data_IF_770512588178
#
_entry.id   IF_770512588178
#
_cell.length_a   1.000
_cell.length_b   1.000
_cell.length_c   1.000
_cell.angle_alpha   90.00
_cell.angle_beta   90.00
_cell.angle_gamma   90.00
#
_symmetry.space_group_name_H-M   'P 1'
#
loop_
_entity.id
_entity.type
_entity.pdbx_description
1 polymer ?
#
# COMPACT_ATOMS: atom_id res chain seq x y z
N UNK A 1 0.54 -9.11 -27.91
CA UNK A 1 0.47 -10.91 -28.60
C UNK A 1 0.10 -12.07 -27.33
N UNK A 2 0.70 -11.61 -26.16
CA UNK A 2 0.43 -13.08 -25.41
C UNK A 2 -1.00 -12.70 -24.84
N UNK A 3 -1.84 -11.57 -24.16
CA UNK A 3 -3.00 -11.41 -24.14
C UNK A 3 -4.06 -11.91 -25.36
N UNK A 4 -3.36 -11.34 -26.63
CA UNK A 4 -4.71 -11.65 -27.36
C UNK A 4 -4.77 -13.32 -27.67
N UNK A 5 -3.68 -13.97 -27.67
CA UNK A 5 -3.44 -15.37 -27.76
C UNK A 5 -3.91 -15.85 -26.75
N UNK A 6 -3.81 -15.79 -25.71
CA UNK A 6 -4.79 -16.60 -24.27
C UNK A 6 -6.06 -15.61 -24.53
N UNK A 7 -6.86 -14.80 -25.67
CA UNK A 7 -7.67 -14.51 -25.52
C UNK A 7 -8.34 -15.49 -26.71
N UNK A 8 -7.43 -15.68 -27.68
CA UNK A 8 -8.17 -16.58 -28.67
C UNK A 8 -8.30 -17.98 -28.39
N UNK A 9 -7.59 -18.58 -27.46
CA UNK A 9 -7.59 -19.62 -27.17
C UNK A 9 -8.14 -19.88 -25.67
N UNK A 10 -9.18 -19.17 -24.98
CA UNK A 10 -9.95 -18.77 -24.21
C UNK A 10 -8.89 -19.54 -22.50
N UNK A 11 -8.20 -19.26 -22.41
CA UNK A 11 -7.29 -19.45 -21.33
C UNK A 11 -7.60 -18.71 -19.97
N UNK A 12 -7.98 -19.26 -19.32
CA UNK A 12 -7.82 -18.71 -17.92
C UNK A 12 -6.60 -18.19 -17.48
N UNK A 13 -7.05 -17.16 -16.83
CA UNK A 13 -5.54 -16.25 -16.11
C UNK A 13 -5.64 -15.72 -14.91
N UNK A 14 -4.91 -15.45 -13.98
CA UNK A 14 -4.90 -14.69 -12.74
C UNK A 14 -3.19 -13.58 -12.55
N UNK A 15 -3.86 -12.72 -12.16
CA UNK A 15 -2.80 -11.61 -12.18
C UNK A 15 -3.23 -10.47 -10.88
N UNK A 16 -2.02 -9.91 -11.21
CA UNK A 16 -2.26 -9.17 -10.29
C UNK A 16 -3.16 -7.70 -10.46
N UNK A 17 -4.27 -7.37 -9.93
CA UNK A 17 -4.90 -6.05 -10.09
C UNK A 17 -3.99 -4.90 -10.41
N UNK A 18 -4.47 -4.13 -11.16
CA UNK A 18 -3.42 -2.59 -11.70
C UNK A 18 -3.85 -2.44 -12.89
N UNK A 19 -3.61 -1.29 -13.61
CA UNK A 19 -3.59 -1.02 -15.44
C UNK A 19 -3.37 -2.25 -16.58
N UNK A 20 -2.59 -2.94 -15.90
CA UNK A 20 -2.38 -4.07 -17.30
C UNK A 20 -2.78 -4.77 -17.12
N UNK A 21 -3.80 -5.52 -15.78
CA UNK A 21 -4.71 -6.75 -15.51
C UNK A 21 -5.84 -6.10 -15.97
N UNK A 22 -6.79 -4.62 -15.51
CA UNK A 22 -7.86 -4.27 -16.08
C UNK A 22 -8.11 -3.81 -18.33
N UNK A 23 -6.35 -3.17 -18.56
CA UNK A 23 -6.50 -3.38 -19.89
C UNK A 23 -6.44 -5.28 -20.31
N UNK A 24 -5.89 -6.17 -19.38
CA UNK A 24 -5.92 -7.27 -20.43
C UNK A 24 -7.46 -7.76 -20.43
N UNK A 25 -8.53 -7.58 -19.02
CA UNK A 25 -9.88 -7.48 -19.22
C UNK A 25 -10.60 -7.43 -20.42
N UNK A 26 -10.58 -6.05 -20.51
CA UNK A 26 -10.72 -5.29 -21.57
C UNK A 26 -10.75 -5.51 -23.03
N UNK A 27 -9.64 -5.97 -23.16
CA UNK A 27 -9.43 -7.31 -24.13
C UNK A 27 -9.63 -8.49 -24.42
N UNK A 28 -10.64 -8.81 -23.16
CA UNK A 28 -11.30 -9.70 -23.37
C UNK A 28 -10.55 -11.42 -22.19
N UNK A 29 -9.90 -10.75 -21.58
CA UNK A 29 -9.12 -12.00 -21.12
C UNK A 29 -10.03 -12.54 -19.77
N UNK A 30 -10.20 -13.84 -19.64
CA UNK A 30 -10.90 -15.00 -19.01
C UNK A 30 -10.03 -14.59 -17.46
N UNK A 31 -10.25 -13.76 -16.68
CA UNK A 31 -9.83 -13.27 -15.25
C UNK A 31 -10.02 -14.68 -14.49
N UNK A 32 -9.62 -15.18 -13.87
CA UNK A 32 -10.02 -15.72 -12.79
C UNK A 32 -9.88 -15.90 -11.53
N UNK A 33 -8.79 -15.24 -11.58
CA UNK A 33 -8.04 -14.25 -10.08
C UNK A 33 -7.36 -13.17 -10.16
N UNK A 34 -7.46 -12.11 -9.08
CA UNK A 34 -7.01 -10.88 -9.05
C UNK A 34 -6.65 -10.57 -7.49
N UNK A 35 -5.50 -9.92 -7.35
CA UNK A 35 -4.80 -9.78 -6.31
C UNK A 35 -4.41 -8.11 -6.30
N UNK A 36 -4.50 -7.34 -5.57
CA UNK A 36 -3.71 -6.22 -4.83
C UNK A 36 -2.34 -6.29 -4.79
N UNK A 37 -1.26 -5.61 -5.10
CA UNK A 37 -0.15 -5.20 -4.95
C UNK A 37 0.19 -5.24 -3.56
N UNK A 38 -0.95 -4.00 -3.15
CA UNK A 38 -0.67 -3.36 -1.48
C UNK A 38 -0.81 -4.30 -0.62
N UNK A 39 -0.03 -4.56 0.72
CA UNK A 39 0.01 -5.57 1.56
C UNK A 39 0.26 -7.16 1.19
N UNK A 40 0.23 -7.50 0.19
CA UNK A 40 0.79 -8.54 -0.71
C UNK A 40 2.42 -8.89 -1.02
N UNK A 41 2.37 -10.06 -0.51
CA UNK A 41 3.85 -10.72 -1.06
C UNK A 41 3.76 -11.37 -2.58
N UNK A 42 5.01 -11.38 -3.63
CA UNK A 42 4.56 -12.38 -4.21
C UNK A 42 4.12 -13.55 -4.07
N UNK A 43 4.72 -14.20 -3.03
CA UNK A 43 4.47 -15.90 -2.61
C UNK A 43 2.43 -15.83 -1.98
N UNK A 44 2.21 -15.02 -1.30
CA UNK A 44 1.15 -14.87 -1.06
C UNK A 44 -0.06 -14.59 -2.33
N UNK A 45 0.49 -13.82 -3.32
CA UNK A 45 -0.15 -13.54 -4.42
C UNK A 45 -0.12 -14.98 -5.08
N UNK A 46 1.04 -16.08 -5.89
CA UNK A 46 1.10 -16.96 -6.53
C UNK A 46 0.68 -17.88 -5.79
N UNK A 47 0.04 -18.23 -4.34
CA UNK A 47 -0.78 -19.19 -3.49
C UNK A 47 -2.10 -18.67 -3.98
N UNK A 48 -2.80 -17.39 -3.76
CA UNK A 48 -3.99 -17.00 -4.15
C UNK A 48 -4.05 -17.55 -5.68
N UNK A 49 -3.56 -17.42 -6.73
CA UNK A 49 -3.44 -17.44 -8.22
C UNK A 49 -3.61 -18.87 -8.76
N UNK A 50 -2.93 -19.92 -7.95
CA UNK A 50 -2.74 -21.24 -7.98
C UNK A 50 -4.18 -21.79 -7.40
N UNK A 51 -4.65 -21.23 -6.01
CA UNK A 51 -5.68 -21.64 -5.90
C UNK A 51 -7.02 -21.38 -6.18
N UNK A 52 -7.39 -19.72 -7.34
CA UNK A 52 -7.67 -19.64 -7.55
C UNK A 52 -8.07 -20.62 -9.50
N UNK A 53 -7.16 -21.25 -9.91
CA UNK A 53 -6.83 -21.84 -10.74
C UNK A 53 -7.19 -22.98 -10.61
N UNK A 54 -6.70 -23.90 -9.43
CA UNK A 54 -7.16 -25.22 -8.84
C UNK A 54 -8.69 -25.38 -8.71
N UNK A 55 -9.41 -24.21 -7.88
CA UNK A 55 -10.57 -24.14 -7.76
C UNK A 55 -11.43 -24.58 -8.99
N UNK A 56 -10.93 -23.76 -10.29
CA UNK A 56 -11.30 -23.54 -11.78
C UNK A 56 -11.32 -24.94 -12.46
N UNK A 57 -10.61 -25.89 -12.17
CA UNK A 57 -9.94 -27.15 -12.58
C UNK A 57 -10.57 -28.33 -11.54
N UNK A 58 -11.27 -28.21 -10.71
CA UNK A 58 -11.75 -28.90 -9.59
C UNK A 58 -9.93 -29.45 -9.08
N UNK A 59 -9.17 -29.40 -8.79
CA UNK A 59 -7.94 -30.02 -8.38
C UNK A 59 -7.72 -29.79 -7.00
N UNK A 60 -7.71 -30.46 -6.30
CA UNK A 60 -8.02 -30.60 -4.69
C UNK A 60 -6.04 -29.87 -4.15
N UNK A 61 -6.16 -28.10 -4.36
CA UNK A 61 -5.08 -27.71 -3.47
C UNK A 61 -4.63 -27.32 -2.62
N UNK A 62 -3.72 -27.94 -1.50
CA UNK A 62 -3.23 -27.38 -0.56
C UNK A 62 -1.87 -26.57 -0.36
N UNK A 63 -1.95 -25.17 -0.02
CA UNK A 63 -1.13 -24.29 -0.28
C UNK A 63 0.31 -24.64 0.81
N UNK A 64 1.38 -24.93 0.50
CA UNK A 64 2.73 -25.04 1.68
C UNK A 64 3.33 -23.56 1.71
N UNK A 65 2.75 -23.01 2.82
CA UNK A 65 3.28 -22.08 2.99
C UNK A 65 4.46 -22.40 3.88
N UNK A 66 5.38 -22.37 3.20
CA UNK A 66 6.85 -23.09 4.02
C UNK A 66 7.89 -23.81 3.98
N UNK A 67 8.32 -23.95 2.60
CA UNK A 67 9.38 -24.32 1.67
C UNK A 67 10.25 -23.55 1.61
N UNK A 68 11.79 -23.25 1.98
CA UNK A 68 12.79 -22.52 1.56
C UNK A 68 12.81 -22.74 0.03
N UNK A 69 12.56 -22.17 -0.74
CA UNK A 69 12.69 -22.38 -2.51
C UNK A 69 12.66 -20.96 -2.88
N UNK A 70 13.11 -19.97 -2.54
CA UNK A 70 13.66 -18.84 -2.86
C UNK A 70 14.73 -19.42 -3.68
N UNK A 71 14.49 -18.31 -5.08
CA UNK A 71 15.72 -17.49 -5.32
C UNK A 71 17.16 -18.60 -5.81
N UNK A 72 16.65 -18.98 -7.06
CA UNK A 72 17.21 -19.06 -8.00
C UNK A 72 17.80 -18.02 -8.56
N UNK A 73 16.67 -17.33 -8.76
CA UNK A 73 16.74 -15.66 -9.53
C UNK A 73 17.30 -14.68 -8.92
N UNK A 74 17.61 -14.58 -8.04
CA UNK A 74 17.79 -13.23 -7.35
C UNK A 74 19.50 -13.50 -7.42
N UNK A 75 20.56 -14.32 -8.03
CA UNK A 75 22.12 -14.36 -7.64
C UNK A 75 22.38 -13.35 -8.54
N UNK A 76 21.87 -12.99 -9.52
CA UNK A 76 22.50 -11.71 -10.27
C UNK A 76 22.68 -10.32 -10.47
N UNK A 77 21.48 -9.94 -9.69
CA UNK A 77 21.75 -8.81 -9.63
C UNK A 77 22.36 -7.92 -8.83
N UNK A 78 23.33 -7.18 -9.02
CA UNK A 78 23.75 -6.41 -7.49
C UNK A 78 22.80 -5.46 -6.45
N UNK A 79 22.96 -5.88 -5.35
CA UNK A 79 22.28 -5.45 -4.27
C UNK A 79 21.74 -4.18 -4.16
N UNK A 80 22.43 -3.26 -4.78
CA UNK A 80 21.98 -1.54 -4.86
C UNK A 80 20.50 -1.34 -5.81
N UNK A 81 20.49 -2.22 -6.88
CA UNK A 81 19.75 -2.61 -7.61
C UNK A 81 18.26 -2.79 -6.89
N UNK A 82 18.61 -3.87 -5.84
CA UNK A 82 16.89 -4.23 -5.17
C UNK A 82 16.60 -3.21 -4.01
N UNK A 83 17.39 -2.34 -4.01
CA UNK A 83 17.00 -0.86 -3.04
C UNK A 83 15.38 -0.45 -3.81
N UNK A 84 14.20 -0.22 -3.51
CA UNK A 84 13.29 -0.11 -3.70
C UNK A 84 12.30 0.50 -2.40
N UNK A 85 12.29 1.78 -2.51
CA UNK A 85 11.25 2.50 -1.33
C UNK A 85 10.15 2.11 -1.30
N UNK A 86 9.62 1.61 -2.80
CA UNK A 86 7.80 1.36 -2.58
C UNK A 86 7.57 -0.26 -1.91
N UNK A 87 8.95 -1.04 -2.53
CA UNK A 87 8.77 -2.00 -2.09
C UNK A 87 8.87 -2.50 -0.59
N UNK A 88 10.00 -1.59 0.00
CA UNK A 88 10.26 -1.51 1.41
C UNK A 88 8.94 -1.13 2.13
N UNK A 89 8.73 0.36 1.85
CA UNK A 89 7.38 0.38 2.15
C UNK A 89 6.43 -0.40 2.27
N UNK A 90 5.76 -1.15 1.15
CA UNK A 90 4.69 -1.80 0.80
C UNK A 90 5.06 -3.63 1.66
N UNK A 91 6.19 -3.60 1.64
CA UNK A 91 6.35 -4.46 2.85
C UNK A 91 6.67 -4.30 4.61
N UNK A 92 6.08 -3.23 5.15
CA UNK A 92 5.87 -2.73 5.75
C UNK A 92 4.87 -2.22 6.34
N UNK A 93 3.92 -2.25 5.08
CA UNK A 93 2.29 -1.83 5.42
C UNK A 93 1.99 -2.76 6.72
N UNK A 94 1.90 -4.21 6.80
CA UNK A 94 1.13 -5.11 7.85
C UNK A 94 1.58 -4.53 9.30
N UNK A 95 2.48 -3.49 9.42
CA UNK A 95 3.03 -2.92 11.12
C UNK A 95 2.22 -1.90 11.14
N UNK A 96 2.16 -1.18 10.12
CA UNK A 96 1.49 0.30 10.29
C UNK A 96 -0.39 -0.76 10.06
N UNK A 97 -1.05 -1.59 9.42
CA UNK A 97 -2.34 -2.14 9.84
C UNK A 97 -2.02 -2.33 11.47
N UNK A 98 -1.34 -3.06 12.01
CA UNK A 98 -1.30 -2.94 13.57
C UNK A 98 -1.53 -2.22 13.90
N UNK A 99 -0.76 -0.70 14.06
CA UNK A 99 -0.61 0.05 14.59
C UNK A 99 -1.87 1.07 14.98
N UNK A 100 -2.33 0.67 13.54
CA UNK A 100 -4.00 1.83 13.54
C UNK A 100 -5.08 0.90 13.89
N UNK A 101 -4.97 -0.46 14.05
CA UNK A 101 -6.44 -1.39 14.64
C UNK A 101 -5.89 -0.93 16.23
N UNK A 102 -4.52 -1.31 17.36
CA UNK A 102 -4.64 -0.98 17.99
C UNK A 102 -4.99 0.33 18.67
N UNK A 103 -4.39 1.47 17.85
CA UNK A 103 -4.87 2.78 18.06
C UNK A 103 -6.55 2.89 17.90
N UNK A 104 -7.18 1.72 17.43
CA UNK A 104 -8.80 1.86 17.06
C UNK A 104 -9.32 1.11 18.47
N UNK A 105 -8.55 0.33 18.80
CA UNK A 105 -9.37 -0.40 19.78
C UNK A 105 -9.07 0.48 21.23
N UNK A 106 -7.69 1.02 21.30
CA UNK A 106 -7.84 1.63 22.52
C UNK A 106 -8.52 3.17 22.59
N UNK A 107 -9.26 3.34 21.68
CA UNK A 107 -10.94 4.38 21.58
C UNK A 107 -11.97 3.30 22.35
N UNK A 108 -11.56 2.15 22.42
CA UNK A 108 -13.20 1.66 22.82
C UNK A 108 -12.68 1.54 24.58
N UNK A 109 -14.22 1.64 25.32
CA UNK A 109 -14.05 1.91 26.74
C UNK A 109 -13.83 1.04 27.54
N UNK A 110 -12.97 1.02 28.38
CA UNK A 110 -11.50 -0.30 29.05
C UNK A 110 -10.79 -0.73 28.15
N UNK A 111 -10.51 -0.29 27.28
CA UNK A 111 -9.27 -0.33 26.76
C UNK A 111 -8.23 0.28 26.77
N UNK A 112 -8.14 1.37 27.17
CA UNK A 112 -7.42 2.41 27.48
C UNK A 112 -5.88 2.48 27.65
N UNK A 113 -5.62 1.38 28.30
CA UNK A 113 -4.69 0.66 28.62
C UNK A 113 -3.37 0.14 26.69
N UNK A 114 -4.59 0.66 25.63
CA UNK A 114 -3.73 0.14 24.28
C UNK A 114 -2.83 1.34 24.10
N UNK A 115 -3.08 2.52 24.82
CA UNK A 115 -2.19 3.46 24.00
C UNK A 115 -0.87 3.47 24.61
N UNK A 116 -0.59 2.62 25.73
CA UNK A 116 0.72 2.26 26.03
C UNK A 116 1.61 1.43 24.56
N UNK A 117 0.71 0.29 24.87
CA UNK A 117 1.22 -0.74 23.30
C UNK A 117 1.41 0.11 22.17
N UNK A 118 0.28 0.90 21.60
CA UNK A 118 0.17 2.31 20.80
C UNK A 118 2.05 2.91 20.36
N UNK A 119 1.95 3.56 21.25
CA UNK A 119 3.06 4.34 21.58
C UNK A 119 4.51 3.01 21.43
N UNK A 120 4.36 1.84 22.04
CA UNK A 120 5.30 0.69 22.06
C UNK A 120 5.90 0.95 20.42
N UNK A 121 4.57 0.86 19.96
CA UNK A 121 4.88 0.14 18.25
C UNK A 121 5.23 1.34 17.48
N UNK A 122 4.61 2.77 17.38
CA UNK A 122 5.20 3.54 17.06
C UNK A 122 7.03 3.73 17.14
N UNK A 123 7.07 3.39 18.35
CA UNK A 123 8.78 3.59 18.61
C UNK A 123 9.33 2.21 17.97
N UNK A 124 8.81 1.30 17.27
CA UNK A 124 9.27 0.08 16.91
C UNK A 124 9.10 0.21 15.55
N UNK A 125 8.24 0.93 15.13
CA UNK A 125 8.52 1.41 13.31
C UNK A 125 9.46 1.51 12.89
N UNK A 126 10.65 2.34 13.23
CA UNK A 126 12.32 1.94 12.51
C UNK A 126 12.71 0.61 12.44
N UNK A 127 12.58 0.22 12.98
CA UNK A 127 13.24 -1.68 13.65
C UNK A 127 12.57 -2.22 12.70
N UNK A 128 10.87 -2.48 12.20
CA UNK A 128 10.38 -3.09 11.56
C UNK A 128 10.49 -2.57 9.85
N UNK A 129 11.15 -1.51 9.78
CA UNK A 129 11.19 -0.53 8.20
C UNK A 129 12.65 -1.23 8.01
N UNK A 130 13.39 -1.14 8.91
CA UNK A 130 14.61 -1.31 8.69
C UNK A 130 14.92 -3.03 8.32
N UNK A 131 14.52 -3.71 9.02
CA UNK A 131 14.80 -5.57 9.03
C UNK A 131 14.01 -5.31 7.65
N UNK A 132 13.10 -5.26 7.17
CA UNK A 132 11.99 -5.50 5.64
C UNK A 132 12.96 -4.44 5.09
N UNK A 133 13.67 -3.67 5.07
CA UNK A 133 14.70 -2.68 3.89
C UNK A 133 15.75 -3.96 3.98
N UNK A 134 16.69 -3.97 5.37
CA UNK A 134 17.47 -5.12 4.77
C UNK A 134 17.76 -6.40 4.51
N UNK A 135 16.62 -7.05 4.43
CA UNK A 135 15.97 -8.27 3.82
C UNK A 135 16.23 -8.30 2.59
N UNK A 136 15.14 -7.05 2.00
CA UNK A 136 14.95 -6.47 0.72
C UNK A 136 16.00 -6.27 -0.22
N UNK A 137 16.89 -5.69 0.44
CA UNK A 137 18.09 -5.32 -0.74
C UNK A 137 19.14 -6.33 -0.42
N UNK A 138 19.66 -6.82 0.79
CA UNK A 138 20.40 -8.04 0.84
C UNK A 138 20.01 -9.39 -0.12
N UNK A 139 19.07 -9.45 -0.38
CA UNK A 139 18.05 -10.96 -0.93
C UNK A 139 18.21 -12.28 0.25
N UNK A 140 19.05 -11.55 1.27
CA UNK A 140 19.15 -12.87 2.07
C UNK A 140 17.88 -12.83 3.05
N UNK A 141 17.43 -13.90 3.91
CA UNK A 141 16.13 -13.62 4.58
C UNK A 141 15.98 -13.88 6.13
N UNK A 142 16.65 -14.74 6.50
CA UNK A 142 16.84 -14.68 7.97
C UNK A 142 17.91 -13.44 8.24
N UNK A 143 18.95 -14.00 7.65
CA UNK A 143 20.41 -13.03 8.28
C UNK A 143 20.18 -11.40 7.54
N UNK A 144 19.56 -11.28 6.79
CA UNK A 144 18.75 -10.11 6.13
C UNK A 144 17.77 -9.51 7.31
N UNK A 145 17.02 -10.24 7.57
CA UNK A 145 16.13 -9.59 8.78
C UNK A 145 16.48 -9.75 9.76
N UNK A 146 17.65 -10.12 9.99
CA UNK A 146 18.08 -10.28 11.41
C UNK A 146 19.31 -8.73 12.05
N UNK A 147 20.13 -8.78 10.63
CA UNK A 147 20.89 -7.48 10.17
C UNK A 147 20.16 -6.36 10.80
N UNK A 148 18.71 -5.99 9.90
CA UNK A 148 18.12 -4.98 9.74
C UNK A 148 17.46 -4.80 10.72
N UNK A 149 17.06 -5.74 12.10
CA UNK A 149 16.33 -5.37 13.20
C UNK A 149 17.50 -4.81 13.73
N UNK A 150 18.81 -4.91 13.94
CA UNK A 150 19.61 -5.12 15.25
C UNK A 150 19.93 -3.15 14.23
N UNK A 151 19.79 -2.95 12.92
CA UNK A 151 20.81 -1.58 12.64
C UNK A 151 19.25 -0.77 13.21
N UNK A 152 18.66 -1.23 12.79
CA UNK A 152 16.82 -0.21 12.76
C UNK A 152 16.53 -0.09 14.76
N UNK A 153 17.03 -0.68 15.40
CA UNK A 153 17.72 -0.29 17.09
C UNK A 153 18.03 0.78 16.97
N UNK A 154 19.51 0.50 16.56
CA UNK A 154 20.02 1.64 16.43
C UNK A 154 19.99 2.75 16.03
N UNK A 155 19.36 2.71 14.72
CA UNK A 155 18.88 3.52 14.22
C UNK A 155 17.81 4.14 14.32
N UNK A 156 17.10 4.29 15.26
CA UNK A 156 15.67 4.20 15.88
C UNK A 156 15.72 6.32 16.38
N UNK A 157 16.92 6.60 17.05
CA UNK A 157 17.34 8.14 17.13
C UNK A 157 16.66 8.54 15.96
N UNK A 158 16.96 8.35 14.94
CA UNK A 158 16.77 8.99 13.47
C UNK A 158 15.39 8.57 13.22
N UNK A 159 14.34 8.21 13.54
CA UNK A 159 12.99 7.99 13.56
C UNK A 159 13.26 7.08 12.18
N UNK A 160 12.08 7.43 11.57
CA UNK A 160 11.34 6.06 10.38
C UNK A 160 12.48 6.49 9.20
N UNK A 161 12.90 7.43 9.21
CA UNK A 161 14.23 7.78 7.93
C UNK A 161 15.69 6.88 8.44
N UNK A 162 15.49 7.43 9.81
CA UNK A 162 16.76 6.18 10.39
C UNK A 162 17.09 5.26 10.08
N UNK A 163 15.54 4.85 10.20
CA UNK A 163 15.44 3.15 9.97
C UNK A 163 15.28 2.34 8.64
N UNK A 164 14.67 3.40 7.82
CA UNK A 164 14.93 3.21 6.33
C UNK A 164 16.34 3.12 6.09
N UNK A 165 17.27 4.39 6.33
CA UNK A 165 18.70 4.40 5.91
C UNK A 165 19.25 3.58 6.41
N UNK A 166 19.53 3.35 7.74
CA UNK A 166 20.54 2.09 8.46
C UNK A 166 19.84 0.43 7.64
N UNK A 167 18.77 0.47 7.45
CA UNK A 167 17.87 -1.11 7.05
C UNK A 167 18.79 -1.06 5.76
N UNK A 168 18.76 0.03 4.86
CA UNK A 168 19.39 -0.36 2.99
C UNK A 168 20.86 -0.27 3.41
N UNK A 169 21.35 0.84 4.18
CA UNK A 169 23.17 0.24 4.58
C UNK A 169 23.09 -1.17 5.10
N UNK A 170 22.47 -1.53 6.24
CA UNK A 170 22.60 -3.18 6.54
C UNK A 170 22.40 -3.76 5.52
N UNK A 171 21.02 -3.81 4.57
CA UNK A 171 20.89 -5.19 3.48
C UNK A 171 22.52 -4.69 2.37
N UNK A 172 23.04 -3.76 2.20
CA UNK A 172 24.01 -3.56 1.39
C UNK A 172 25.50 -4.38 2.10
N UNK A 173 25.76 -4.19 3.02
CA UNK A 173 26.47 -4.70 4.35
C UNK A 173 26.36 -6.00 3.79
N UNK A 174 24.99 -6.53 4.54
CA UNK A 174 24.75 -7.84 4.67
C UNK A 174 25.21 -8.59 3.03
N UNK A 175 24.89 -8.35 1.96
CA UNK A 175 25.10 -8.88 0.90
C UNK A 175 26.20 -8.25 0.19
N UNK A 176 27.59 -7.75 0.91
CA UNK A 176 28.74 -7.64 0.41
C UNK A 176 29.29 -9.03 1.05
N UNK A 177 29.13 -8.62 3.07
CA UNK A 177 29.82 -9.72 4.15
C UNK A 177 29.70 -11.00 3.30
N UNK A 178 28.38 -11.08 3.21
CA UNK A 178 28.34 -13.19 2.80
C UNK A 178 28.60 -13.20 1.90
N UNK A 179 28.79 -12.52 0.45
CA UNK A 179 30.18 -13.20 -0.46
C UNK A 179 31.24 -13.06 -0.56
N UNK A 180 31.90 -11.69 0.38
CA UNK A 180 33.55 -11.68 1.18
C UNK A 180 33.65 -13.42 2.36
N UNK A 181 32.63 -13.51 3.18
CA UNK A 181 32.95 -14.47 3.71
C UNK A 181 33.01 -15.46 3.04
N UNK A 182 31.95 -16.33 1.88
CA UNK A 182 32.06 -17.72 1.64
C UNK A 182 33.44 -17.38 0.76
N UNK A 183 33.54 -16.59 -0.08
CA UNK A 183 35.07 -16.54 -0.80
C UNK A 183 36.19 -16.74 0.18
N UNK A 184 35.98 -16.49 1.09
CA UNK A 184 37.51 -16.34 2.31
C UNK A 184 37.20 -18.18 2.91
N UNK A 185 36.37 -18.65 2.03
CA UNK A 185 35.93 -20.48 3.22
C UNK A 185 35.35 -20.64 4.28
N UNK A 186 35.45 -19.85 4.71
CA UNK A 186 34.32 -19.70 6.01
C UNK A 186 33.16 -20.71 5.91
N UNK A 187 33.43 -21.01 7.00
CA UNK A 187 31.71 -22.36 7.01
C UNK A 187 30.41 -21.47 7.11
N UNK A 188 29.78 -22.32 6.17
CA UNK A 188 28.48 -21.17 6.18
C UNK A 188 27.81 -20.55 7.35
N UNK A 189 27.75 -21.89 8.68
CA UNK A 189 27.36 -20.29 9.78
C UNK A 189 28.01 -19.55 10.18
N UNK A 190 29.39 -20.04 10.48
CA UNK A 190 30.32 -18.68 10.25
C UNK A 190 29.59 -17.78 9.82
N UNK A 191 29.83 -17.83 8.55
CA UNK A 191 29.51 -16.65 7.69
C UNK A 191 28.09 -16.00 8.10
N UNK A 192 26.74 -16.60 7.66
CA UNK A 192 26.11 -16.01 8.48
C UNK A 192 25.82 -15.32 9.40
N UNK A 193 26.38 -15.92 10.86
CA UNK A 193 26.74 -15.13 12.00
C UNK A 193 27.23 -13.82 12.20
N UNK A 194 28.66 -13.58 11.34
CA UNK A 194 29.50 -13.01 11.07
C UNK A 194 28.79 -11.71 10.06
N UNK A 195 28.45 -12.34 9.07
CA UNK A 195 27.21 -10.89 8.08
C UNK A 195 26.02 -10.51 9.46
N UNK A 196 25.13 -11.29 9.71
CA UNK A 196 24.52 -11.06 10.63
C UNK A 196 24.78 -9.91 11.42
N UNK A 197 25.23 -10.12 11.92
CA UNK A 197 26.08 -9.45 13.44
C UNK A 197 26.52 -8.10 13.01
N UNK A 198 27.86 -8.35 12.04
CA UNK A 198 28.47 -7.02 11.29
C UNK A 198 27.81 -5.94 10.94
N UNK A 199 26.45 -6.99 9.84
CA UNK A 199 25.75 -6.03 8.61
C UNK A 199 24.71 -5.51 9.39
N UNK A 200 24.45 -5.57 10.76
CA UNK A 200 23.41 -5.02 11.97
C UNK A 200 24.51 -3.75 12.34
N UNK A 201 25.50 -4.17 13.02
CA UNK A 201 25.47 -3.22 13.88
C UNK A 201 26.25 -2.26 13.24
N UNK A 202 27.60 -2.22 12.48
CA UNK A 202 28.02 -1.07 11.60
C UNK A 202 27.53 -0.12 11.06
N UNK A 203 25.98 -0.48 10.19
CA UNK A 203 25.68 0.64 9.39
C UNK A 203 24.66 1.14 10.80
N UNK A 204 24.18 0.79 11.88
CA UNK A 204 22.98 1.24 12.58
C UNK A 204 24.02 1.85 13.95
N UNK A 205 25.32 1.82 14.30
CA UNK A 205 26.26 2.87 14.97
C UNK A 205 26.60 4.14 13.99
N UNK A 206 26.74 3.41 12.21
CA UNK A 206 26.79 4.60 11.81
C UNK A 206 25.50 5.76 11.78
N UNK A 207 24.55 5.34 11.45
CA UNK A 207 23.31 5.89 11.47
C UNK A 207 23.16 6.17 12.96
N UNK A 208 23.31 5.96 14.14
CA UNK A 208 23.29 6.46 15.73
C UNK A 208 23.89 7.81 15.75
N UNK A 209 25.42 7.43 15.98
CA UNK A 209 26.24 8.61 15.86
C UNK A 209 26.43 9.77 14.52
N UNK A 210 26.20 9.18 13.43
CA UNK A 210 26.40 10.40 12.42
C UNK A 210 25.09 10.66 11.68
N UNK A 211 24.00 9.83 11.24
CA UNK A 211 23.30 9.75 10.44
C UNK A 211 21.77 10.73 11.08
N UNK A 212 21.75 10.02 12.17
CA UNK A 212 20.77 10.20 12.97
C UNK A 212 19.95 11.85 12.82
N UNK A 213 21.26 13.13 13.42
CA UNK A 213 20.59 14.24 13.41
C UNK A 213 20.28 14.60 11.47
N UNK A 214 20.79 14.63 10.79
CA UNK A 214 20.64 14.54 9.12
C UNK A 214 19.31 13.95 9.15
N UNK A 215 18.65 12.27 9.75
CA UNK A 215 17.55 12.00 9.18
C UNK A 215 16.20 12.38 9.91
N UNK A 216 16.67 12.83 10.96
CA UNK A 216 15.96 13.75 12.08
C UNK A 216 15.64 15.08 11.30
N UNK A 217 16.33 16.10 11.07
CA UNK A 217 16.31 17.37 9.87
C UNK A 217 15.61 17.11 8.71
N UNK A 218 15.55 15.70 8.12
CA UNK A 218 14.93 15.86 6.92
C UNK A 218 13.58 15.45 7.07
N UNK A 219 13.15 14.31 8.16
CA UNK A 219 12.17 14.21 8.45
C UNK A 219 10.98 15.63 9.07
N UNK A 220 11.77 16.48 9.77
CA UNK A 220 11.15 17.55 9.69
C UNK A 220 11.08 18.53 9.09
N UNK A 221 11.84 18.54 7.99
CA UNK A 221 11.27 19.48 6.89
C UNK A 221 10.68 19.14 6.45
N UNK A 222 10.55 17.63 6.00
CA UNK A 222 8.69 17.13 5.17
C UNK A 222 7.80 17.17 6.33
N UNK A 223 7.57 17.28 7.63
CA UNK A 223 6.49 18.03 8.24
C UNK A 223 6.32 19.34 8.45
N UNK A 224 7.11 20.08 8.25
CA UNK A 224 6.89 21.74 8.27
C UNK A 224 6.75 21.65 6.92
N UNK A 225 6.77 21.42 5.68
CA UNK A 225 6.35 21.85 4.34
C UNK A 225 5.09 21.31 4.35
N UNK A 226 4.95 19.88 5.33
CA UNK A 226 3.00 19.29 5.20
C UNK A 226 1.74 20.46 5.81
N UNK A 227 2.59 20.74 7.15
CA UNK A 227 2.38 22.03 8.30
C UNK A 227 2.16 23.32 7.52
N UNK A 228 2.97 23.63 7.04
CA UNK A 228 3.28 25.12 5.96
C UNK A 228 2.24 25.07 4.70
N UNK A 229 1.95 23.75 4.42
CA UNK A 229 0.70 23.93 3.24
C UNK A 229 -0.53 23.88 3.85
N UNK A 230 -0.83 23.55 5.09
CA UNK A 230 -2.15 23.46 5.77
C UNK A 230 -2.50 24.69 6.29
N UNK A 231 -1.72 25.30 7.33
CA UNK A 231 -1.39 26.65 7.88
C UNK A 231 -1.82 27.65 6.32
N UNK A 232 -1.31 27.90 5.15
CA UNK A 232 -1.43 28.61 4.22
C UNK A 232 -3.04 28.42 3.46
N UNK A 233 -3.14 27.28 3.38
CA UNK A 233 -4.25 26.84 2.69
C UNK A 233 -4.96 25.77 3.12
N UNK A 234 -5.87 24.70 3.72
CA UNK A 234 -5.97 23.71 4.35
C UNK A 234 -7.28 23.10 3.31
N UNK A 235 -7.67 23.84 2.58
CA UNK A 235 -8.76 23.88 1.77
C UNK A 235 -7.86 23.44 0.36
N UNK A 236 -6.89 24.01 -0.14
CA UNK A 236 -6.35 23.96 -1.29
C UNK A 236 -4.94 23.20 -1.13
N UNK A 237 -4.50 22.40 0.40
CA UNK A 237 -3.66 21.39 0.40
C UNK A 237 -4.69 20.15 0.35
N UNK A 238 -5.59 20.22 1.04
CA UNK A 238 -6.66 18.75 0.80
C UNK A 238 -7.24 18.50 -1.22
N UNK A 239 -7.61 19.97 -1.54
CA UNK A 239 -8.21 19.35 -2.93
C UNK A 239 -6.92 19.24 -3.79
N UNK A 240 -5.60 19.82 -3.78
CA UNK A 240 -4.32 19.52 -4.65
C UNK A 240 -3.66 18.05 -3.63
N UNK A 241 -3.63 17.59 -2.61
CA UNK A 241 -3.84 16.24 -2.46
C UNK A 241 -4.60 15.01 -3.04
N UNK A 242 -6.47 15.61 -3.01
CA UNK A 242 -7.19 14.85 -3.63
C UNK A 242 -6.82 15.04 -5.34
N UNK A 243 -6.70 15.71 -5.33
CA UNK A 243 -6.40 15.96 -7.23
C UNK A 243 -5.20 15.08 -7.52
N UNK A 244 -4.26 14.76 -6.66
CA UNK A 244 -3.42 13.99 -7.42
C UNK A 244 -3.11 12.59 -6.66
N UNK A 245 -4.29 12.06 -6.03
CA UNK A 245 -4.28 11.08 -5.57
C UNK A 245 -3.97 9.74 -6.83
N UNK A 246 -5.43 9.93 -7.74
CA UNK A 246 -5.51 8.78 -8.45
C UNK A 246 -4.48 8.76 -9.62
N UNK A 247 -4.01 10.23 -10.16
CA UNK A 247 -3.00 10.18 -11.36
C UNK A 247 -1.89 9.34 -10.55
N UNK A 248 -1.54 9.66 -9.37
CA UNK A 248 0.05 8.84 -8.42
C UNK A 248 -0.23 7.56 -7.69
N UNK A 249 -1.78 7.04 -7.72
CA UNK A 249 -1.66 5.42 -7.81
C UNK A 249 -1.78 4.65 -9.26
N UNK A 250 -2.05 5.46 -10.25
CA UNK A 250 -2.09 4.86 -11.53
C UNK A 250 -0.54 4.98 -11.76
N UNK A 251 -0.17 6.12 -11.75
CA UNK A 251 1.09 6.00 -12.55
C UNK A 251 2.30 5.50 -11.56
N UNK A 252 2.29 5.02 -10.48
CA UNK A 252 3.04 4.32 -9.38
C UNK A 252 3.43 5.10 -9.02
N UNK A 253 3.62 6.49 -9.07
CA UNK A 253 4.36 7.15 -7.89
C UNK A 253 3.97 7.34 -6.38
N UNK A 254 2.63 7.02 -6.42
CA UNK A 254 1.62 6.75 -4.55
C UNK A 254 2.67 5.83 -4.00
N UNK A 255 3.48 5.03 -4.51
CA UNK A 255 4.06 4.48 -3.55
C UNK A 255 5.23 4.38 -3.29
N UNK A 256 6.30 5.05 -4.05
CA UNK A 256 7.48 5.77 -3.87
C UNK A 256 7.48 7.11 -3.41
N UNK A 257 6.17 7.87 -3.40
CA UNK A 257 6.21 9.12 -3.19
C UNK A 257 5.11 9.45 -1.60
N UNK A 258 3.94 9.62 -1.62
CA UNK A 258 2.79 9.84 -1.21
C UNK A 258 2.40 8.22 -0.07
N UNK A 259 3.04 7.35 0.08
CA UNK A 259 2.72 6.48 0.86
C UNK A 259 4.27 6.68 2.12
N UNK A 260 5.41 6.98 1.66
CA UNK A 260 6.68 7.45 3.02
C UNK A 260 5.82 8.52 3.22
N UNK A 261 5.40 9.34 2.85
CA UNK A 261 4.81 11.00 3.40
C UNK A 261 3.83 10.79 4.44
N UNK A 262 2.95 9.59 4.05
CA UNK A 262 1.63 8.92 4.92
C UNK A 262 2.35 8.68 6.48
N UNK A 263 3.06 7.58 5.65
CA UNK A 263 4.20 6.72 6.92
C UNK A 263 4.86 7.08 7.73
N UNK A 264 5.44 8.35 7.50
CA UNK A 264 6.42 9.18 8.36
C UNK A 264 5.56 10.48 9.19
N UNK A 265 4.68 10.96 8.83
CA UNK A 265 3.60 11.45 9.69
C UNK A 265 3.02 10.51 10.53
N UNK A 266 2.66 9.36 9.94
CA UNK A 266 1.66 8.36 10.99
C UNK A 266 2.78 7.73 11.92
N UNK A 267 4.26 7.75 11.54
CA UNK A 267 5.22 7.64 12.66
C UNK A 267 5.53 9.04 13.80
N UNK A 268 5.48 9.64 13.53
CA UNK A 268 5.31 11.10 14.42
C UNK A 268 4.65 11.25 15.46
N UNK A 269 3.16 11.14 14.87
CA UNK A 269 1.86 11.74 15.52
C UNK A 269 0.99 10.92 15.89
N UNK A 270 1.31 9.51 14.85
CA UNK A 270 -0.01 8.07 15.60
C UNK A 270 -0.92 8.73 14.08
N UNK A 271 -0.93 9.57 13.29
CA UNK A 271 -2.50 10.20 12.53
C UNK A 271 -1.24 11.28 11.12
N UNK A 272 -2.15 11.51 9.85
CA UNK A 272 -1.57 11.53 9.08
C UNK A 272 -2.49 12.79 8.06
N UNK A 273 -2.32 13.59 7.73
CA UNK A 273 -3.03 14.73 6.37
C UNK A 273 -3.12 13.69 5.45
N UNK A 274 -2.27 13.24 4.72
CA UNK A 274 -1.88 12.26 3.47
C UNK A 274 -2.66 10.96 3.70
N UNK A 275 -2.56 10.62 5.20
CA UNK A 275 -3.59 9.14 6.04
C UNK A 275 -4.96 9.24 5.56
N UNK A 276 -5.41 10.82 5.77
CA UNK A 276 -6.85 11.16 5.91
C UNK A 276 -7.27 11.55 4.40
N UNK A 277 -6.87 11.78 3.57
CA UNK A 277 -6.92 11.91 1.94
C UNK A 277 -6.84 10.58 1.52
N UNK A 278 -5.72 10.04 1.94
CA UNK A 278 -6.06 8.24 0.95
C UNK A 278 -6.95 8.00 1.07
N UNK A 279 -7.65 7.71 2.48
CA UNK A 279 -9.00 6.91 2.73
C UNK A 279 -9.87 7.59 2.14
N UNK A 280 -10.02 8.99 1.89
CA UNK A 280 -11.43 9.53 1.54
C UNK A 280 -11.09 9.54 0.02
N UNK A 281 -10.04 9.61 -0.12
CA UNK A 281 -9.69 10.02 -1.90
C UNK A 281 -9.62 8.73 -3.08
N UNK A 282 -8.97 7.90 -2.18
CA UNK A 282 -8.92 6.30 -2.99
C UNK A 282 -9.97 5.57 -2.70
N UNK A 283 -9.90 5.30 -1.43
CA UNK A 283 -10.55 3.80 -0.49
C UNK A 283 -12.27 4.48 -0.61
N UNK A 284 -12.89 5.80 -0.35
CA UNK A 284 -14.07 6.26 -0.75
C UNK A 284 -14.65 6.40 -2.17
N UNK A 285 -13.78 6.92 -2.70
CA UNK A 285 -14.05 6.99 -3.98
C UNK A 285 -14.09 5.53 -5.27
N UNK A 286 -13.29 4.78 -4.65
CA UNK A 286 -13.69 3.75 -4.97
C UNK A 286 -14.29 2.58 -4.97
N UNK A 287 -14.83 2.72 -3.55
CA UNK A 287 -16.18 1.97 -3.07
C UNK A 287 -17.19 2.94 -3.40
N UNK A 288 -17.58 4.26 -3.85
CA UNK A 288 -18.77 4.25 -4.90
C UNK A 288 -18.70 4.27 -5.94
N UNK A 289 -17.69 4.53 -6.86
CA UNK A 289 -17.61 3.89 -8.13
C UNK A 289 -18.26 2.33 -8.00
N UNK A 290 -17.44 1.47 -7.26
CA UNK A 290 -18.02 -0.12 -7.21
C UNK A 290 -19.21 -0.32 -7.07
N UNK A 291 -19.81 0.55 -5.94
CA UNK A 291 -21.40 0.31 -5.20
C UNK A 291 -22.41 0.56 -6.52
N UNK A 292 -21.86 1.57 -7.48
CA UNK A 292 -22.91 2.18 -9.00
C UNK A 292 -22.64 1.19 -9.79
N UNK A 293 -21.93 0.53 -10.11
CA UNK A 293 -21.42 -0.67 -10.68
C UNK A 293 -21.99 -2.07 -10.45
N UNK A 294 -22.46 -2.03 -9.13
CA UNK A 294 -23.47 -3.34 -8.49
C UNK A 294 -24.93 -2.81 -8.74
N UNK A 295 -24.99 -1.70 -8.54
CA UNK A 295 -26.77 -1.49 -8.61
C UNK A 295 -26.80 -1.14 -10.30
N UNK A 296 -26.47 -0.37 -11.02
CA UNK A 296 -26.81 -0.08 -12.18
C UNK A 296 -25.83 -0.71 -13.17
N UNK A 297 -24.78 -1.75 -13.61
CA UNK A 297 -24.09 -1.93 -14.53
C UNK A 297 -24.19 -1.72 -15.47
N UNK A 298 -22.85 -1.81 -16.74
CA UNK A 298 -22.94 -1.41 -18.20
C UNK A 298 -23.27 -2.87 -18.58
N UNK A 299 -22.10 -4.02 -18.34
CA UNK A 299 -22.20 -5.11 -18.69
C UNK A 299 -22.39 -6.15 -17.04
N UNK A 300 -23.19 -7.43 -17.35
CA UNK A 300 -23.12 -8.49 -16.10
C UNK A 300 -21.58 -8.94 -15.81
N UNK A 301 -20.84 -8.99 -16.42
CA UNK A 301 -19.60 -8.51 -16.10
C UNK A 301 -18.87 -7.54 -14.99
N UNK A 302 -19.07 -6.00 -15.54
CA UNK A 302 -18.90 -5.39 -14.29
C UNK A 302 -19.32 -5.38 -13.62
N UNK A 303 -20.82 -5.87 -12.80
CA UNK A 303 -21.48 -6.47 -11.63
C UNK A 303 -20.74 -7.47 -10.75
N UNK A 304 -20.14 -8.19 -11.63
CA UNK A 304 -19.80 -9.33 -10.96
C UNK A 304 -18.07 -8.82 -10.40
N UNK A 305 -17.46 -8.21 -11.09
CA UNK A 305 -16.59 -7.07 -10.37
C UNK A 305 -16.69 -6.50 -9.18
N UNK A 306 -17.80 -5.52 -9.44
CA UNK A 306 -18.23 -4.65 -8.35
C UNK A 306 -18.13 -5.66 -6.98
N UNK A 307 -19.40 -6.56 -7.21
CA UNK A 307 -19.80 -7.54 -5.99
C UNK A 307 -18.02 -8.17 -5.21
N UNK A 308 -17.55 -8.48 -5.86
CA UNK A 308 -16.11 -9.18 -5.26
C UNK A 308 -15.12 -7.88 -4.37
N UNK A 309 -15.72 -6.80 -5.27
CA UNK A 309 -14.24 -5.13 -5.14
C UNK A 309 -14.55 -4.72 -3.96
N UNK A 310 -15.97 -4.35 -4.04
CA UNK A 310 -16.80 -3.16 -2.98
C UNK A 310 -16.20 -4.11 -1.39
N UNK A 311 -16.59 -5.03 -1.27
CA UNK A 311 -16.35 -5.38 0.15
C UNK A 311 -15.26 -5.51 0.66
N UNK A 312 -13.94 -6.16 -0.23
CA UNK A 312 -12.97 -6.01 0.14
C UNK A 312 -12.41 -4.64 0.45
N UNK A 313 -12.42 -3.88 -0.28
CA UNK A 313 -12.61 -2.02 -0.24
C UNK A 313 -12.84 -1.94 1.12
N UNK A 314 -14.01 -1.56 1.28
CA UNK A 314 -14.44 -1.03 2.32
C UNK A 314 -14.04 -2.12 3.97
N UNK A 315 -14.06 -3.42 3.71
CA UNK A 315 -13.94 -4.06 5.17
C UNK A 315 -12.10 -4.15 5.61
N UNK A 316 -11.58 -3.91 4.43
CA UNK A 316 -9.59 -3.53 4.29
C UNK A 316 -9.10 -2.57 3.98
N UNK A 317 -9.50 -1.44 3.32
CA UNK A 317 -9.64 -0.43 3.40
C UNK A 317 -8.28 -0.33 2.27
N UNK A 318 -7.77 -1.14 1.23
CA UNK A 318 -6.83 -1.04 0.56
C UNK A 318 -7.11 -1.69 -1.04
N UNK A 319 -7.82 -1.86 -1.52
CA UNK A 319 -8.40 -2.69 -2.14
C UNK A 319 -8.74 -1.51 -3.43
N UNK A 320 -7.89 -0.51 -4.26
CA UNK A 320 -8.50 0.82 -4.57
C UNK A 320 -8.82 -0.16 -5.81
N UNK A 321 -7.65 -0.64 -6.62
CA UNK A 321 -7.78 -1.26 -7.44
C UNK A 321 -8.96 -1.96 -8.35
N UNK A 322 -9.81 -2.15 -7.09
CA UNK A 322 -11.70 -2.29 -7.59
C UNK A 322 -12.20 -1.89 -8.55
N UNK A 323 -11.61 -0.52 -8.40
CA UNK A 323 -12.48 0.87 -9.45
C UNK A 323 -12.05 0.75 -10.87
N UNK A 324 -10.24 0.49 -10.85
CA UNK A 324 -9.59 0.45 -12.15
C UNK A 324 -10.07 0.15 -13.63
N UNK A 325 -11.06 -1.22 -13.29
CA UNK A 325 -11.94 -1.95 -14.48
C UNK A 325 -12.84 -0.69 -14.85
N UNK A 326 -13.39 0.05 -14.64
CA UNK A 326 -14.82 0.96 -14.42
C UNK A 326 -13.98 2.15 -15.28
N UNK A 327 -12.45 2.29 -14.54
CA UNK A 327 -12.32 4.05 -14.77
C UNK A 327 -11.56 3.84 -16.36
N UNK A 328 -10.52 2.42 -16.52
CA UNK A 328 -10.25 2.49 -17.83
C UNK A 328 -11.05 2.45 -19.03
N UNK A 329 -12.66 1.13 -18.29
CA UNK A 329 -13.56 1.30 -19.79
C UNK A 329 -13.91 2.72 -19.80
N UNK A 330 -14.77 3.65 -19.30
CA UNK A 330 -15.43 4.72 -19.48
C UNK A 330 -14.17 5.83 -19.14
N UNK A 331 -13.78 6.86 -20.15
CA UNK A 331 -12.82 8.14 -19.41
C UNK A 331 -13.83 8.83 -18.26
N UNK A 332 -15.33 8.41 -18.61
CA UNK A 332 -16.13 9.75 -18.00
C UNK A 332 -15.85 9.41 -15.66
N UNK A 333 -15.74 8.16 -15.87
CA UNK A 333 -15.78 7.63 -14.87
C UNK A 333 -14.38 8.01 -14.18
N UNK A 334 -13.22 7.98 -14.74
CA UNK A 334 -12.04 8.37 -14.56
C UNK A 334 -12.16 10.13 -14.51
N UNK A 335 -12.55 10.54 -14.56
CA UNK A 335 -13.03 11.46 -14.37
C UNK A 335 -13.56 12.35 -12.53
N UNK A 336 -14.89 11.74 -13.00
CA UNK A 336 -15.36 11.31 -11.61
C UNK A 336 -14.67 11.03 -10.71
N UNK A 337 -14.13 10.26 -10.82
CA UNK A 337 -13.37 9.57 -9.74
C UNK A 337 -11.99 10.70 -9.36
N UNK A 338 -11.17 11.78 -10.46
CA UNK A 338 -10.66 12.77 -9.97
C UNK A 338 -10.92 13.84 -9.43
N UNK A 339 -12.56 14.00 -9.68
CA UNK A 339 -13.36 15.18 -9.49
C UNK A 339 -13.58 14.79 -7.81
N UNK A 340 -14.22 13.42 -7.83
CA UNK A 340 -14.49 13.13 -6.31
C UNK A 340 -13.69 12.91 -4.97
N UNK A 341 -12.48 12.68 -6.01
CA UNK A 341 -11.17 12.61 -4.78
C UNK A 341 -10.71 14.43 -4.55
N UNK A 342 -11.07 15.01 -5.42
CA UNK A 342 -10.75 16.53 -4.94
C UNK A 342 -11.79 16.80 -4.21
N UNK A 343 -12.92 16.89 -4.00
CA UNK A 343 -14.45 16.72 -3.60
C UNK A 343 -13.78 16.66 -2.10
N UNK A 344 -13.40 15.53 -1.52
CA UNK A 344 -13.31 14.50 -0.32
C UNK A 344 -11.80 15.27 -0.16
N UNK A 345 -10.77 15.44 -0.68
CA UNK A 345 -9.64 16.06 -0.16
C UNK A 345 -10.01 17.19 0.72
N UNK A 346 -10.63 18.24 -0.29
CA UNK A 346 -11.03 19.79 -0.02
C UNK A 346 -11.68 19.38 1.10
N UNK A 347 -12.62 18.27 1.45
CA UNK A 347 -13.44 18.42 2.80
C UNK A 347 -12.50 18.11 4.08
N UNK A 348 -11.66 16.74 4.03
CA UNK A 348 -10.54 16.91 4.57
C UNK A 348 -10.11 18.30 5.15
N UNK A 349 -9.60 19.12 4.21
CA UNK A 349 -8.53 20.34 4.33
C UNK A 349 -9.72 21.13 5.38
N UNK A 350 -11.25 21.12 4.76
CA UNK A 350 -11.67 21.87 5.41
C UNK A 350 -12.28 21.90 6.63
N UNK A 351 -12.46 20.49 7.44
CA UNK A 351 -12.26 20.26 8.70
C UNK A 351 -10.74 19.92 9.32
N UNK A 352 -10.11 20.18 8.59
CA UNK A 352 -8.28 19.76 9.35
C UNK A 352 -8.21 18.19 9.44
N UNK A 353 -9.11 17.11 8.79
CA UNK A 353 -9.35 15.89 9.38
C UNK A 353 -7.79 15.16 9.38
N UNK A 354 -6.79 14.50 10.02
CA UNK A 354 -5.97 13.68 9.94
C UNK A 354 -6.47 12.63 10.43
N UNK A 355 -6.34 10.83 10.11
CA UNK A 355 -6.65 9.77 10.24
C UNK A 355 -5.02 9.19 9.64
N UNK A 356 -5.23 7.48 10.47
CA UNK A 356 -4.56 6.51 10.22
C UNK A 356 -5.10 5.56 8.48
N UNK A 357 -3.75 5.50 7.96
CA UNK A 357 -3.99 4.86 6.72
C UNK A 357 -4.24 3.31 6.63
N UNK A 358 -4.78 2.60 5.76
CA UNK A 358 -4.47 1.15 5.76
C UNK A 358 -5.77 0.79 6.55
N UNK A 359 -6.75 0.91 7.30
CA UNK A 359 -7.48 0.26 8.01
C UNK A 359 -8.92 0.20 7.08
N UNK A 360 -9.57 -0.82 7.88
CA UNK A 360 -11.16 -0.62 7.85
C UNK A 360 -11.55 0.67 7.38
N UNK A 361 -12.53 0.75 6.02
CA UNK A 361 -12.81 2.56 6.29
C UNK A 361 -14.21 2.38 7.80
N UNK A 362 -14.96 1.74 7.57
CA UNK A 362 -15.62 2.01 9.28
C UNK A 362 -14.88 2.23 10.24
N UNK A 363 -14.02 2.40 10.28
CA UNK A 363 -12.97 2.58 11.74
C UNK A 363 -12.45 3.82 11.49
N UNK A 364 -12.20 4.39 9.91
CA UNK A 364 -11.34 5.39 9.92
C UNK A 364 -11.95 7.05 10.65
N UNK A 365 -13.05 6.77 10.69
CA UNK A 365 -13.53 8.24 11.58
C UNK A 365 -13.25 7.88 13.39
N UNK A 366 -13.10 6.85 13.76
CA UNK A 366 -13.15 6.67 15.79
C UNK A 366 -11.28 7.19 15.90
N UNK A 367 -10.36 6.70 14.50
CA UNK A 367 -8.82 7.43 14.70
C UNK A 367 -8.68 8.45 14.10
N UNK A 368 -9.06 9.23 13.84
CA UNK A 368 -9.35 10.30 13.04
C UNK A 368 -8.81 11.62 14.50
N UNK A 369 -8.49 12.49 14.12
CA UNK A 369 -8.64 13.66 14.54
C UNK A 369 -9.81 14.51 15.42
N UNK A 370 -10.65 13.93 14.02
CA UNK A 370 -12.30 14.82 14.38
C UNK A 370 -12.75 14.13 13.32
N UNK A 371 -14.21 13.00 14.27
CA UNK A 371 -14.34 12.05 14.11
C UNK A 371 -15.73 12.46 13.10
N UNK A 372 -16.20 13.73 13.40
CA UNK A 372 -17.47 14.18 12.69
C UNK A 372 -16.99 14.53 10.94
N UNK A 373 -15.46 15.56 10.89
CA UNK A 373 -14.66 15.67 9.94
C UNK A 373 -14.49 15.36 8.78
N UNK A 374 -14.08 13.54 9.15
CA UNK A 374 -13.76 12.53 8.66
C UNK A 374 -14.86 11.58 8.38
N UNK A 375 -16.06 11.44 8.85
CA UNK A 375 -17.37 11.30 8.24
C UNK A 375 -17.62 11.84 7.39
N UNK A 376 -17.58 12.88 7.64
CA UNK A 376 -18.39 13.71 6.28
C UNK A 376 -17.89 13.80 5.18
N UNK A 377 -16.01 14.02 4.82
CA UNK A 377 -15.06 13.83 4.03
C UNK A 377 -15.21 12.10 3.45
N UNK A 378 -15.94 10.96 3.90
CA UNK A 378 -15.95 10.19 3.41
C UNK A 378 -17.10 9.67 2.92
N UNK A 379 -18.41 10.64 3.30
CA UNK A 379 -19.64 10.25 2.39
C UNK A 379 -19.69 11.74 1.28
N UNK A 380 -18.86 12.71 1.61
CA UNK A 380 -18.85 13.31 0.43
C UNK A 380 -18.28 12.75 -0.73
N UNK A 381 -16.65 12.00 -0.81
CA UNK A 381 -16.80 11.50 -1.52
C UNK A 381 -17.31 10.20 -1.90
N UNK A 382 -17.43 9.28 -1.18
CA UNK A 382 -18.77 8.12 -1.24
C UNK A 382 -19.48 8.55 -2.45
N UNK A 383 -20.46 9.75 -2.13
CA UNK A 383 -21.68 10.07 -2.70
C UNK A 383 -21.53 10.31 -3.56
N UNK A 384 -20.35 11.59 -3.80
CA UNK A 384 -20.39 11.87 -5.38
C UNK A 384 -19.55 11.15 -6.11
N UNK A 385 -18.70 10.51 -6.13
CA UNK A 385 -18.26 8.90 -6.91
C UNK A 385 -19.54 8.58 -7.31
N UNK A 386 -20.15 7.88 -6.24
CA UNK A 386 -21.58 7.08 -6.74
C UNK A 386 -22.84 7.63 -7.77
N UNK A 387 -22.89 8.60 -7.03
CA UNK A 387 -23.90 9.00 -7.91
C UNK A 387 -23.96 9.81 -9.38
N UNK A 388 -22.14 9.94 -9.23
CA UNK A 388 -21.98 10.51 -11.10
C UNK A 388 -21.99 9.63 -11.68
N UNK A 389 -21.18 8.26 -11.37
CA UNK A 389 -20.66 7.19 -11.95
C UNK A 389 -22.03 6.46 -12.04
N UNK A 390 -23.02 6.24 -11.06
CA UNK A 390 -24.60 5.92 -11.71
C UNK A 390 -24.87 6.75 -12.58
N UNK A 391 -24.83 7.99 -12.93
CA UNK A 391 -25.23 9.46 -13.95
C UNK A 391 -24.68 8.44 -15.00
N UNK A 392 -23.49 8.40 -15.30
CA UNK A 392 -22.31 7.83 -16.11
C UNK A 392 -22.88 6.64 -16.92
N UNK A 393 -23.32 6.10 -16.25
CA UNK A 393 -24.00 4.63 -16.41
C UNK A 393 -25.26 4.25 -17.14
N UNK A 394 -26.26 5.17 -16.32
CA UNK A 394 -27.54 5.54 -17.06
C UNK A 394 -27.49 5.87 -18.28
N UNK A 395 -26.53 6.93 -18.21
CA UNK A 395 -25.93 7.43 -19.83
C UNK A 395 -25.98 6.84 -20.78
N UNK A 396 -25.14 5.98 -20.72
CA UNK A 396 -24.23 4.98 -21.27
C UNK A 396 -25.71 4.01 -21.83
N UNK A 397 -25.92 3.36 -20.74
CA UNK A 397 -27.36 2.72 -21.15
C UNK A 397 -28.85 3.32 -22.10
N UNK A 398 -28.62 4.15 -21.93
CA UNK A 398 -29.92 4.91 -22.90
C UNK A 398 -29.22 5.27 -23.65
N UNK A 399 -27.84 5.45 -24.29
CA UNK A 399 -27.59 5.57 -25.63
C UNK A 399 -27.67 4.54 -26.58
N UNK A 400 -27.47 3.17 -25.53
CA UNK A 400 -27.34 1.67 -26.06
C UNK A 400 -28.69 0.90 -26.58
N UNK A 401 -29.53 1.91 -26.31
CA UNK A 401 -30.88 1.08 -26.49
C UNK A 401 -31.51 1.81 -27.85
N UNK A 402 -31.65 1.30 -28.99
CA UNK A 402 -31.35 1.72 -30.34
C UNK A 402 -33.24 2.61 -29.87
N UNK A 403 -33.09 3.75 -30.59
CA UNK A 403 -34.63 4.47 -31.12
C UNK A 403 -36.02 3.62 -30.97
N UNK A 404 -36.46 2.97 -30.67
CA UNK A 404 -37.59 2.13 -31.28
C UNK A 404 -38.78 3.53 -31.42
N UNK A 405 -38.26 4.16 -32.84
CA UNK A 405 -39.48 4.56 -33.72
C UNK A 405 -40.77 3.83 -33.50
#
# INVERSE_FOLDING_TARGET
>A
AAVAAAVAADVPAAGTGGTSIAKAQQLGLRLVGASGTTGTTSVTRSVAYVSALAKLWGVAYRPALGGASASTASGSEPAWRRISIRGIMVGSIPAFIALALVLAFSKIPGLSGLTDVFDLLIKALPVVVAAVAARRVSGLDEVGLVAGAVAGILSAPGGLLGGLVGGILAGLLASWLIRWTLAHRFPATTANIVTGALAGLLPGLLVYYVLAPLTVLLGDGVKFSIEWAQDVSPLLAGALAGLAMWPAIIGGVYHGVILPLVVLEMSQKGHSFFGAVDMVSLVMVALGITLANLVKPRTSGERALAASGAPINFFFGTFVEAAYPFMFAEKKVFAVAIFSATLGGLTVGAFGAEATAYLPAFIAPFVSTTAVGMTVAMLVALSSSFLLTLAVNVLHLRKAEPATT
#
